data_IF_567760479065
#
_entry.id   IF_567760479065
#
_cell.length_a   1.000
_cell.length_b   1.000
_cell.length_c   1.000
_cell.angle_alpha   90.00
_cell.angle_beta   90.00
_cell.angle_gamma   90.00
#
_symmetry.space_group_name_H-M   'P 1'
#
loop_
_entity.id
_entity.type
_entity.pdbx_description
1 polymer ?
#
# COMPACT_ATOMS: atom_id res chain seq x y z
N UNK A 1 -12.40 1.73 -12.24
CA UNK A 1 -11.00 1.86 -11.68
C UNK A 1 -11.44 3.53 -10.50
N UNK A 2 -11.35 2.85 -9.17
CA UNK A 2 -11.62 3.87 -8.31
C UNK A 2 -10.08 4.53 -8.09
N UNK A 3 -9.84 5.80 -7.92
CA UNK A 3 -8.39 7.05 -7.99
C UNK A 3 -8.67 6.80 -5.92
N UNK A 4 -7.79 7.22 -5.52
CA UNK A 4 -7.28 7.36 -4.21
C UNK A 4 -5.90 7.70 -3.98
N UNK A 5 -5.88 8.32 -2.40
CA UNK A 5 -4.79 8.45 -1.66
C UNK A 5 -4.57 7.38 -1.16
N UNK A 6 -3.25 6.87 -0.96
CA UNK A 6 -2.61 5.73 -0.21
C UNK A 6 -1.87 6.47 0.51
N UNK A 7 -2.07 6.45 2.02
CA UNK A 7 -0.83 6.95 3.25
C UNK A 7 -0.56 5.63 4.14
N UNK A 8 0.58 6.15 4.07
CA UNK A 8 1.83 5.28 4.91
C UNK A 8 2.45 5.96 6.13
N UNK A 9 2.42 5.73 7.17
CA UNK A 9 3.23 6.58 8.34
C UNK A 9 3.69 5.44 9.36
N UNK A 10 4.58 5.84 9.83
CA UNK A 10 5.09 4.85 11.39
C UNK A 10 4.19 4.16 12.16
N UNK A 11 3.65 3.42 11.89
CA UNK A 11 2.62 2.67 12.49
C UNK A 11 1.00 2.45 11.86
N UNK A 12 0.45 2.90 10.77
CA UNK A 12 -0.73 2.91 10.49
C UNK A 12 -0.51 3.15 8.50
N UNK A 13 -1.60 1.94 7.97
CA UNK A 13 -1.47 2.45 6.35
C UNK A 13 -3.45 2.39 6.29
N UNK A 14 -3.43 4.11 5.67
CA UNK A 14 -4.99 4.42 5.34
C UNK A 14 -4.90 4.76 3.88
N UNK A 15 -5.93 3.89 3.00
CA UNK A 15 -6.37 4.26 2.22
C UNK A 15 -7.79 5.14 1.98
N UNK A 16 -7.75 6.41 0.89
CA UNK A 16 -8.93 6.87 0.94
C UNK A 16 -9.49 6.75 -0.41
N UNK A 17 -10.15 6.48 -1.03
CA UNK A 17 -10.88 5.77 -2.26
C UNK A 17 -11.49 7.38 -2.82
N UNK A 18 -11.63 8.35 -3.77
CA UNK A 18 -12.67 8.96 -4.35
C UNK A 18 -12.56 8.91 -5.93
N UNK A 19 -14.10 9.61 -6.19
CA UNK A 19 -14.93 9.94 -5.39
C UNK A 19 -16.25 8.56 -4.68
N UNK A 20 -16.36 8.40 -3.82
CA UNK A 20 -16.89 6.75 -3.38
C UNK A 20 -16.27 5.87 -3.26
N UNK A 21 -14.74 5.61 -3.25
CA UNK A 21 -14.21 4.30 -3.46
C UNK A 21 -14.35 3.76 -2.39
N UNK A 22 -13.89 2.54 -1.79
CA UNK A 22 -13.25 1.85 -0.92
C UNK A 22 -12.24 2.66 -0.13
N UNK A 23 -12.64 2.76 1.59
CA UNK A 23 -11.49 3.49 2.12
C UNK A 23 -11.67 2.18 3.49
N UNK A 24 -9.82 2.67 3.88
CA UNK A 24 -10.02 1.31 5.04
C UNK A 24 -8.77 2.19 5.81
N UNK A 25 -8.85 2.67 7.29
CA UNK A 25 -7.51 2.77 8.12
C UNK A 25 -7.14 1.71 8.77
N UNK A 26 -6.00 0.73 9.22
CA UNK A 26 -5.61 -0.24 9.56
C UNK A 26 -3.87 0.14 10.25
N UNK A 27 -3.91 -0.24 11.57
CA UNK A 27 -2.24 0.07 11.71
C UNK A 27 -2.04 -1.09 11.09
N UNK A 28 -0.30 -0.92 10.71
CA UNK A 28 0.78 -1.24 9.75
C UNK A 28 0.80 -3.09 10.11
N UNK A 29 0.99 -2.99 11.76
CA UNK A 29 0.80 -4.49 11.78
C UNK A 29 0.06 -5.57 11.25
N UNK A 30 -1.46 -4.84 11.05
CA UNK A 30 -2.71 -5.82 10.19
C UNK A 30 -1.97 -5.60 8.59
N UNK A 31 -1.44 -5.67 8.24
CA UNK A 31 -0.53 -6.00 6.69
C UNK A 31 0.28 -7.02 6.55
N UNK A 32 -0.38 -8.00 6.40
CA UNK A 32 0.58 -9.44 6.36
C UNK A 32 1.27 -9.58 5.62
N UNK A 33 1.00 -8.95 4.17
CA UNK A 33 1.35 -9.29 3.06
C UNK A 33 1.69 -8.18 1.92
N UNK A 34 2.62 -8.36 1.38
CA UNK A 34 3.00 -6.91 0.12
C UNK A 34 3.35 -7.70 -0.88
N UNK A 35 3.55 -7.22 -1.99
CA UNK A 35 3.88 -7.15 -3.57
C UNK A 35 3.96 -5.93 -4.38
N UNK A 36 5.44 -5.71 -4.34
CA UNK A 36 5.40 -4.62 -4.91
C UNK A 36 6.13 -4.73 -7.02
N UNK A 37 5.38 -4.84 -7.66
CA UNK A 37 5.95 -4.70 -9.10
C UNK A 37 5.11 -3.80 -10.09
N UNK A 38 6.38 -3.15 -11.19
CA UNK A 38 6.20 -2.17 -12.05
C UNK A 38 4.72 -1.04 -12.22
N UNK A 39 4.81 -0.64 -10.86
CA UNK A 39 3.85 0.23 -10.69
C UNK A 39 2.63 -0.15 -9.83
N UNK A 40 2.58 -1.29 -9.48
CA UNK A 40 1.35 -2.00 -8.67
C UNK A 40 1.72 -2.32 -7.46
N UNK A 41 1.25 -2.24 -6.45
CA UNK A 41 0.69 -2.26 -5.11
C UNK A 41 -0.07 -3.65 -4.58
N UNK A 42 0.26 -4.68 -4.62
CA UNK A 42 -0.35 -5.54 -4.12
C UNK A 42 -0.10 -5.54 -2.11
N UNK A 43 -1.42 -5.52 -1.43
CA UNK A 43 -1.51 -5.53 -0.46
C UNK A 43 -2.50 -6.21 0.51
N UNK A 44 -2.24 -7.09 1.65
CA UNK A 44 -3.13 -7.71 2.53
C UNK A 44 -3.00 -7.49 3.43
N UNK A 45 -4.55 -6.41 3.90
CA UNK A 45 -4.77 -5.42 5.04
C UNK A 45 -6.06 -6.21 5.78
N UNK A 46 -5.79 -6.65 7.40
CA UNK A 46 -6.88 -7.59 7.99
C UNK A 46 -7.30 -8.65 6.88
N UNK A 47 -6.60 -9.68 6.49
CA UNK A 47 -7.45 -10.39 5.59
C UNK A 47 -7.72 -10.07 4.28
N UNK A 48 -7.89 -8.52 3.92
CA UNK A 48 -8.70 -8.49 2.87
C UNK A 48 -7.48 -7.92 1.97
N UNK A 49 -7.18 -8.44 0.38
CA UNK A 49 -6.17 -8.10 -0.30
C UNK A 49 -7.24 -6.79 -1.21
N UNK A 50 -5.83 -5.88 -1.60
CA UNK A 50 -5.92 -4.74 -2.02
C UNK A 50 -4.75 -4.39 -3.15
N UNK A 51 -5.42 -4.29 -4.60
CA UNK A 51 -4.58 -3.64 -5.36
C UNK A 51 -4.29 -2.23 -6.03
N UNK A 52 -3.35 -1.51 -5.69
CA UNK A 52 -3.43 -0.58 -6.26
C UNK A 52 -2.67 0.11 -7.51
N UNK A 53 -2.83 0.46 -8.17
CA UNK A 53 -2.04 1.46 -9.56
C UNK A 53 -1.45 2.25 -9.11
N UNK A 54 -0.08 2.37 -8.59
CA UNK A 54 0.70 3.62 -8.86
C UNK A 54 1.48 4.24 -10.16
N UNK A 55 0.58 5.24 -10.55
CA UNK A 55 0.67 5.68 -11.86
C UNK A 55 1.56 6.82 -11.47
N UNK A 56 3.25 6.34 -11.80
CA UNK A 56 4.82 6.58 -11.03
C UNK A 56 5.01 7.45 -12.36
N UNK A 57 5.14 9.09 -12.09
CA UNK A 57 5.69 10.19 -13.05
C UNK A 57 6.68 10.50 -12.10
N UNK A 58 7.74 9.89 -12.64
CA UNK A 58 8.87 10.19 -11.98
C UNK A 58 8.91 9.94 -10.25
N UNK A 59 8.38 10.88 -9.54
CA UNK A 59 8.21 11.44 -8.20
C UNK A 59 8.39 9.51 -7.30
N UNK A 60 7.39 8.68 -8.36
CA UNK A 60 6.63 7.73 -7.30
C UNK A 60 7.66 6.75 -7.29
N UNK A 61 8.29 6.25 -8.18
CA UNK A 61 9.32 4.98 -7.76
C UNK A 61 10.11 5.22 -6.48
N UNK A 62 10.57 6.30 -6.06
CA UNK A 62 10.96 6.60 -5.45
C UNK A 62 9.99 6.28 -3.97
N UNK A 63 8.94 6.45 -3.88
CA UNK A 63 7.83 6.42 -3.03
C UNK A 63 7.42 4.49 -2.82
N UNK A 64 7.50 4.38 -3.93
CA UNK A 64 7.35 2.91 -4.18
C UNK A 64 8.41 1.81 -3.08
N UNK A 65 9.86 2.51 -3.79
CA UNK A 65 10.70 1.70 -2.93
C UNK A 65 10.70 2.17 -0.87
N UNK A 66 10.80 3.21 -0.78
CA UNK A 66 10.13 3.91 0.30
C UNK A 66 9.23 3.01 1.28
N UNK A 67 7.97 2.69 0.53
CA UNK A 67 6.61 1.89 0.91
C UNK A 67 7.24 0.64 1.11
N UNK A 68 7.96 0.03 0.14
CA UNK A 68 8.14 -1.42 0.39
C UNK A 68 9.59 -1.47 1.60
N UNK A 69 10.52 -0.81 1.88
CA UNK A 69 11.00 -0.60 2.80
C UNK A 69 10.17 -0.93 4.36
N UNK A 70 9.35 0.41 4.31
CA UNK A 70 8.39 0.56 5.82
C UNK A 70 7.79 -0.22 5.63
N UNK A 71 7.23 -1.56 4.78
CA UNK A 71 6.49 -2.50 4.94
C UNK A 71 7.26 -3.81 5.46
N UNK A 72 8.32 -3.76 4.72
CA UNK A 72 9.21 -4.71 5.41
C UNK A 72 9.74 -4.70 7.17
N UNK A 73 9.96 -3.41 6.87
CA UNK A 73 10.70 -2.96 8.33
C UNK A 73 9.42 -3.36 9.33
N UNK A 74 8.23 -2.99 9.14
CA UNK A 74 7.10 -3.94 10.11
C UNK A 74 6.49 -5.07 10.26
N UNK A 75 7.54 -5.88 9.37
CA UNK A 75 6.98 -7.33 9.40
C UNK A 75 6.55 -8.27 8.33
N UNK A 76 5.96 -7.22 7.83
CA UNK A 76 5.09 -7.88 6.21
C UNK A 76 6.09 -8.19 5.51
N UNK A 77 5.65 -9.59 5.10
CA UNK A 77 6.37 -10.68 4.49
C UNK A 77 6.61 -10.08 3.10
N UNK A 78 7.44 -10.24 1.99
CA UNK A 78 7.47 -9.96 0.61
C UNK A 78 6.89 -11.29 -0.02
N UNK A 79 6.01 -11.44 -0.59
CA UNK A 79 5.43 -12.34 -1.59
C UNK A 79 6.35 -13.02 -2.52
N UNK A 80 6.80 -14.48 -2.05
CA UNK A 80 7.94 -14.98 -3.02
C UNK A 80 7.42 -14.74 -4.45
#
# INVERSE_FOLDING_TARGET
>A
MCLGNLVITKGRVEFNGYPGGHSFDAPLNAVTEVEVQDGRVGMRVRGKQYHFRVDADGDSAEGLEALREALTDAGAKPKK
#
